data_IF_770873154637
#
_entry.id   IF_770873154637
#
_cell.length_a   1.000
_cell.length_b   1.000
_cell.length_c   1.000
_cell.angle_alpha   90.00
_cell.angle_beta   90.00
_cell.angle_gamma   90.00
#
_symmetry.space_group_name_H-M   'P 1'
#
loop_
_entity.id
_entity.type
_entity.pdbx_description
1 polymer ?
#
# COMPACT_ATOMS: atom_id res chain seq x y z
N UNK A 1 3.62 1.75 13.52
CA UNK A 1 3.30 0.54 11.95
C UNK A 1 3.05 1.34 10.92
N UNK A 2 3.14 1.01 9.52
CA UNK A 2 3.10 1.44 8.89
C UNK A 2 2.50 0.60 7.52
N UNK A 3 1.53 1.14 6.72
CA UNK A 3 1.12 0.16 5.70
C UNK A 3 1.27 1.63 4.27
N UNK A 4 1.62 0.90 3.54
CA UNK A 4 2.23 1.33 2.06
C UNK A 4 1.06 1.14 1.18
N UNK A 5 0.82 1.45 0.29
CA UNK A 5 -0.07 1.00 -1.14
C UNK A 5 0.45 1.64 -2.24
N UNK A 6 1.17 1.06 -2.88
CA UNK A 6 1.17 1.45 -4.40
C UNK A 6 1.16 0.41 -5.76
N UNK A 7 0.79 1.27 -6.43
CA UNK A 7 0.04 0.88 -7.75
C UNK A 7 1.65 0.90 -8.97
N UNK A 8 1.90 -0.29 -9.59
CA UNK A 8 2.90 -0.33 -10.66
C UNK A 8 2.41 0.63 -11.71
N UNK A 9 1.25 1.03 -12.21
CA UNK A 9 1.03 1.68 -13.52
C UNK A 9 1.43 3.48 -13.28
N UNK A 10 1.35 3.69 -11.84
CA UNK A 10 1.63 5.29 -11.36
C UNK A 10 2.92 5.83 -11.69
N UNK A 11 2.57 6.46 -12.94
CA UNK A 11 3.70 7.31 -14.10
C UNK A 11 4.05 8.70 -13.37
N UNK A 12 3.03 8.89 -12.33
CA UNK A 12 3.86 10.36 -11.43
C UNK A 12 4.72 9.62 -10.27
N UNK A 13 4.37 8.78 -9.70
CA UNK A 13 5.28 8.44 -8.56
C UNK A 13 5.60 7.01 -8.87
N UNK A 14 7.21 6.83 -8.79
CA UNK A 14 7.58 5.48 -9.38
C UNK A 14 7.26 4.63 -8.22
N UNK A 15 6.51 3.23 -8.35
CA UNK A 15 6.63 1.90 -7.26
C UNK A 15 7.43 2.16 -6.23
N UNK A 16 8.79 1.78 -6.82
CA UNK A 16 10.35 2.24 -6.08
C UNK A 16 10.09 2.86 -5.00
N UNK A 17 9.75 4.18 -4.93
CA UNK A 17 9.54 4.89 -3.63
C UNK A 17 8.60 4.25 -2.70
N UNK A 18 7.59 3.44 -2.92
CA UNK A 18 6.88 2.76 -1.96
C UNK A 18 7.84 1.47 -1.41
N UNK A 19 8.55 1.11 -2.50
CA UNK A 19 9.20 -0.11 -2.13
C UNK A 19 10.06 0.19 -0.87
N UNK A 20 11.10 1.18 -1.43
CA UNK A 20 11.61 2.06 -0.48
C UNK A 20 11.53 2.37 0.82
N UNK A 21 10.31 3.22 0.95
CA UNK A 21 9.36 3.67 2.29
C UNK A 21 9.44 2.23 2.90
N UNK A 22 8.88 1.19 2.70
CA UNK A 22 8.55 -0.37 2.80
C UNK A 22 9.83 -1.14 3.60
N UNK A 23 11.03 -1.07 2.54
CA UNK A 23 12.14 -1.89 3.02
C UNK A 23 13.30 -0.95 4.33
N UNK A 24 12.80 0.06 4.59
CA UNK A 24 13.29 0.67 5.52
C UNK A 24 12.49 0.93 6.62
N UNK A 25 11.16 0.67 6.51
CA UNK A 25 10.59 0.59 7.64
C UNK A 25 10.56 -0.90 8.24
N UNK A 26 10.91 -2.09 7.21
CA UNK A 26 11.37 -3.13 7.84
C UNK A 26 12.58 -3.24 8.33
N UNK A 27 13.38 -2.66 7.97
CA UNK A 27 15.00 -2.34 8.46
C UNK A 27 15.13 -1.86 9.66
N UNK A 28 14.40 -1.00 9.96
CA UNK A 28 14.19 -0.48 11.29
C UNK A 28 13.05 -0.94 12.79
N UNK A 29 12.30 -1.91 11.93
CA UNK A 29 11.89 -3.25 12.97
C UNK A 29 10.59 -2.46 12.87
N UNK A 30 10.01 -1.71 12.09
CA UNK A 30 8.55 -1.12 12.46
C UNK A 30 7.38 -1.89 11.43
N UNK A 31 6.73 -2.72 12.67
CA UNK A 31 5.72 -3.30 11.92
C UNK A 31 5.34 -2.77 10.30
N UNK A 32 5.42 -3.51 9.28
CA UNK A 32 5.15 -2.74 8.09
C UNK A 32 4.15 -4.03 7.32
N UNK A 33 3.14 -3.50 6.44
CA UNK A 33 2.60 -4.19 5.52
C UNK A 33 2.23 -3.35 4.31
N UNK A 34 2.57 -4.27 2.99
CA UNK A 34 2.91 -3.40 1.49
C UNK A 34 1.53 -4.27 0.57
N UNK A 35 0.43 -3.23 0.06
CA UNK A 35 -0.34 -3.60 -0.77
C UNK A 35 -0.36 -2.89 -2.17
N UNK A 36 -0.01 -3.97 -3.13
CA UNK A 36 0.69 -3.84 -4.63
C UNK A 36 -0.38 -4.08 -5.87
N UNK A 37 -0.57 -3.19 -6.41
CA UNK A 37 -1.49 -2.90 -7.40
C UNK A 37 -0.73 -3.21 -8.77
N UNK A 38 -0.49 -4.27 -9.44
CA UNK A 38 0.63 -4.72 -10.67
C UNK A 38 -0.59 -3.61 -12.13
N UNK A 39 -1.52 -3.72 -11.94
CA UNK A 39 -2.42 -3.41 -13.13
C UNK A 39 -3.41 -2.04 -12.62
N UNK A 40 -2.76 -1.09 -11.96
CA UNK A 40 -3.82 0.02 -11.66
C UNK A 40 -2.56 1.19 -11.59
N UNK A 41 -3.22 2.55 -12.18
CA UNK A 41 -2.33 3.61 -11.87
C UNK A 41 -2.18 4.27 -11.04
N UNK A 42 -1.93 5.66 -10.83
CA UNK A 42 -2.17 7.05 -9.93
C UNK A 42 -3.32 6.22 -8.91
N UNK A 43 -4.46 6.08 -9.86
CA UNK A 43 -5.86 5.92 -8.74
C UNK A 43 -6.31 4.49 -9.05
N UNK A 44 -7.18 4.05 -8.04
CA UNK A 44 -6.89 2.54 -7.94
C UNK A 44 -8.82 2.64 -8.55
N UNK A 45 -8.69 2.34 -9.89
CA UNK A 45 -10.27 2.39 -10.78
C UNK A 45 -10.90 1.65 -10.56
N UNK A 46 -10.02 -0.10 -10.67
CA UNK A 46 -11.40 -1.44 -10.93
C UNK A 46 -11.94 -1.49 -9.51
N UNK A 47 -13.24 -1.82 -9.39
CA UNK A 47 -14.43 -2.09 -8.88
C UNK A 47 -13.06 -3.09 -8.13
N UNK A 48 -12.82 -4.51 -7.82
CA UNK A 48 -12.67 -5.42 -7.64
C UNK A 48 -11.14 -5.11 -6.56
N UNK A 49 -10.23 -4.04 -7.30
CA UNK A 49 -9.08 -3.45 -6.43
C UNK A 49 -9.31 -2.48 -5.70
N UNK A 50 -9.97 -1.38 -5.77
CA UNK A 50 -11.10 -1.12 -5.18
C UNK A 50 -11.73 -0.83 -3.76
N UNK A 51 -12.12 -2.27 -3.20
CA UNK A 51 -12.69 -3.16 -2.73
C UNK A 51 -11.49 -4.05 -1.83
N UNK A 52 -10.72 -4.14 -2.22
CA UNK A 52 -9.59 -4.87 -1.88
C UNK A 52 -8.73 -3.45 -1.03
N UNK A 53 -8.62 -2.80 -1.31
CA UNK A 53 -7.92 -1.60 -1.22
C UNK A 53 -8.60 -1.18 0.22
N UNK A 54 -9.69 -0.86 0.14
CA UNK A 54 -10.99 -0.38 1.09
C UNK A 54 -11.10 -1.19 2.56
N UNK A 55 -11.04 -2.56 1.83
CA UNK A 55 -10.65 -3.61 3.45
C UNK A 55 -9.66 -3.56 3.85
N UNK A 56 -8.34 -3.76 3.50
CA UNK A 56 -7.02 -3.68 3.50
C UNK A 56 -6.73 -2.64 4.34
N UNK A 57 -7.33 -1.64 4.12
CA UNK A 57 -6.95 -0.15 4.76
C UNK A 57 -7.55 -0.24 6.22
N UNK A 58 -9.41 -0.58 5.78
CA UNK A 58 -10.03 -0.44 7.43
C UNK A 58 -9.60 -1.32 7.70
N UNK A 59 -9.07 -2.61 7.40
CA UNK A 59 -8.45 -3.90 8.14
C UNK A 59 -7.10 -3.50 9.33
N UNK A 60 -6.47 -3.09 8.69
CA UNK A 60 -5.24 -2.16 9.35
C UNK A 60 -5.60 -0.98 10.40
N UNK A 61 -6.55 -0.13 9.54
CA UNK A 61 -6.85 0.69 11.30
C UNK A 61 -7.42 -0.11 12.29
N UNK A 62 -8.24 -1.38 12.28
CA UNK A 62 -8.88 -1.98 13.63
C UNK A 62 -7.85 -2.81 14.21
N UNK A 63 -6.72 -3.01 13.46
CA UNK A 63 -5.44 -3.99 14.06
C UNK A 63 -4.41 -2.56 14.89
N UNK A 64 -4.53 -1.66 14.33
CA UNK A 64 -3.37 -0.86 15.11
C UNK A 64 -3.78 0.79 16.16
N UNK A 65 -5.48 0.95 15.76
CA UNK A 65 -5.86 2.38 16.11
C UNK A 65 -7.03 1.45 17.32
N UNK A 66 -7.09 0.71 17.41
CA UNK A 66 -8.35 0.44 18.96
C UNK A 66 -7.56 0.56 20.05
#
# INVERSE_FOLDING_TARGET
PILVIHSQLDYRIPVTQGMQAFDAAVLLHVPAEFLYFPDESHWVSKPQNSILWQRTFSGWLNKWLK
#
